data_IF_169576362500
#
_entry.id   IF_169576362500
#
_cell.length_a   1.000
_cell.length_b   1.000
_cell.length_c   1.000
_cell.angle_alpha   90.00
_cell.angle_beta   90.00
_cell.angle_gamma   90.00
#
_symmetry.space_group_name_H-M   'P 1'
#
loop_
_entity.id
_entity.type
_entity.pdbx_description
1 polymer ?
#
# COMPACT_ATOMS: atom_id res chain seq x y z
N UNK A 1 -12.26 -25.56 22.32
CA UNK A 1 -10.82 -25.44 21.86
C UNK A 1 -10.80 -24.16 20.77
N UNK A 2 -11.43 -24.75 19.48
CA UNK A 2 -11.41 -23.48 18.67
C UNK A 2 -11.82 -22.12 18.92
N UNK A 3 -12.43 -21.58 19.74
CA UNK A 3 -13.07 -20.21 19.98
C UNK A 3 -11.54 -19.49 20.57
N UNK A 4 -10.88 -20.48 21.46
CA UNK A 4 -9.45 -19.84 22.45
C UNK A 4 -8.16 -19.73 21.45
N UNK A 5 -8.25 -20.40 19.96
CA UNK A 5 -6.91 -20.46 19.11
C UNK A 5 -7.14 -19.27 18.59
N UNK A 6 -8.27 -19.02 17.94
CA UNK A 6 -8.91 -17.37 17.49
C UNK A 6 -8.44 -15.97 18.35
N UNK A 7 -8.60 -16.58 19.03
CA UNK A 7 -7.87 -15.06 20.51
C UNK A 7 -6.85 -14.97 20.23
N UNK A 8 -6.29 -16.13 20.91
CA UNK A 8 -4.86 -15.96 20.51
C UNK A 8 -3.73 -15.67 19.52
N UNK A 9 -4.37 -16.09 18.18
CA UNK A 9 -3.98 -15.82 17.18
C UNK A 9 -3.90 -14.41 16.77
N UNK A 10 -5.47 -13.94 17.21
CA UNK A 10 -5.21 -12.05 16.91
C UNK A 10 -4.35 -11.40 17.40
N UNK A 11 -4.62 -11.43 19.41
CA UNK A 11 -3.83 -11.15 20.09
C UNK A 11 -2.39 -10.91 20.19
N UNK A 12 -1.93 -12.15 18.74
CA UNK A 12 -0.23 -11.95 18.85
C UNK A 12 -0.02 -11.27 17.42
N UNK A 13 -0.90 -10.93 16.57
CA UNK A 13 -0.78 -10.17 15.12
C UNK A 13 -1.16 -8.80 16.14
N UNK A 14 -1.92 -8.44 16.62
CA UNK A 14 -1.68 -7.01 17.23
C UNK A 14 -0.54 -6.84 17.80
N UNK A 15 0.27 -7.38 18.31
CA UNK A 15 1.30 -7.31 19.32
C UNK A 15 1.81 -7.48 18.20
N UNK A 16 2.56 -7.81 17.38
CA UNK A 16 3.29 -7.93 16.44
C UNK A 16 3.08 -6.68 15.47
N UNK A 17 2.18 -5.95 15.33
CA UNK A 17 1.66 -5.02 14.85
C UNK A 17 1.97 -3.51 15.44
N UNK A 18 1.88 -3.55 16.71
CA UNK A 18 2.07 -2.31 17.72
C UNK A 18 3.95 -2.38 17.82
N UNK A 19 5.01 -3.67 17.85
CA UNK A 19 6.24 -3.94 17.92
C UNK A 19 7.03 -3.17 16.74
N UNK A 20 5.98 -3.20 15.21
CA UNK A 20 6.57 -2.73 13.98
C UNK A 20 6.38 -1.54 14.16
N UNK A 21 5.30 -1.16 14.24
CA UNK A 21 4.61 0.25 13.32
C UNK A 21 5.82 1.95 14.66
N UNK A 22 6.37 1.69 15.33
CA UNK A 22 6.85 2.78 15.79
C UNK A 22 8.35 2.41 15.14
N UNK A 23 8.82 1.17 14.55
CA UNK A 23 10.33 0.81 13.65
C UNK A 23 9.65 1.55 12.68
N UNK A 24 8.59 1.43 11.76
CA UNK A 24 8.54 2.09 10.48
C UNK A 24 8.14 3.57 10.61
N UNK A 25 7.78 4.04 11.67
CA UNK A 25 7.89 5.38 11.51
C UNK A 25 9.52 5.91 12.08
N UNK A 26 10.33 5.46 12.19
CA UNK A 26 11.37 5.31 12.71
C UNK A 26 12.14 5.50 11.36
N UNK A 27 12.06 4.60 10.82
CA UNK A 27 12.56 4.67 9.18
C UNK A 27 12.37 6.10 8.77
N UNK A 28 11.03 5.91 8.19
CA UNK A 28 10.44 7.04 7.57
C UNK A 28 11.01 8.67 8.34
N UNK A 29 11.13 8.71 8.89
CA UNK A 29 11.72 9.92 9.96
C UNK A 29 13.33 9.86 9.41
N UNK A 30 13.66 8.63 9.33
CA UNK A 30 15.07 8.52 9.04
C UNK A 30 15.59 8.70 7.44
N UNK A 31 14.75 8.61 6.58
CA UNK A 31 14.96 8.98 5.14
C UNK A 31 14.59 10.03 4.77
N UNK A 32 13.35 11.01 5.24
CA UNK A 32 12.98 12.23 5.76
C UNK A 32 14.04 13.62 6.15
N UNK A 33 14.87 12.93 6.66
CA UNK A 33 15.78 13.36 7.42
C UNK A 33 17.42 13.30 6.69
N UNK A 34 17.65 12.34 5.47
CA UNK A 34 18.60 12.33 4.62
C UNK A 34 18.52 13.18 3.60
N UNK A 35 17.21 12.44 2.90
CA UNK A 35 16.71 13.62 2.12
C UNK A 35 16.70 15.08 1.78
N UNK A 36 16.47 15.61 3.57
CA UNK A 36 16.33 16.87 3.56
C UNK A 36 17.48 17.82 3.55
N UNK A 37 18.65 16.61 4.22
CA UNK A 37 20.26 16.98 3.84
C UNK A 37 20.97 16.90 2.58
N UNK A 38 20.70 16.29 1.82
CA UNK A 38 21.09 15.65 0.41
C UNK A 38 20.35 16.23 -0.96
N UNK A 39 19.63 17.35 -0.77
CA UNK A 39 19.05 18.02 -1.65
C UNK A 39 19.28 17.45 -3.20
N UNK A 40 20.55 16.83 -3.19
CA UNK A 40 20.87 16.46 -4.59
C UNK A 40 21.02 14.81 -4.91
N UNK A 41 20.13 14.18 -4.25
CA UNK A 41 20.46 12.53 -4.19
C UNK A 41 19.29 12.19 -5.90
N UNK A 42 20.01 12.46 -6.76
CA UNK A 42 20.00 11.60 -7.65
C UNK A 42 19.33 10.26 -7.69
N UNK A 43 18.34 9.89 -7.38
CA UNK A 43 18.03 8.58 -6.71
C UNK A 43 16.38 8.31 -7.68
N UNK A 44 16.46 7.33 -8.60
CA UNK A 44 15.03 7.03 -9.18
C UNK A 44 13.93 7.22 -8.56
N UNK A 45 14.06 6.61 -7.29
CA UNK A 45 13.10 6.25 -6.55
C UNK A 45 12.13 7.66 -5.91
N UNK A 46 12.74 8.46 -6.08
CA UNK A 46 12.73 10.04 -5.16
C UNK A 46 12.08 10.45 -7.10
N UNK A 47 12.29 10.09 -8.10
CA UNK A 47 11.92 10.68 -9.52
C UNK A 47 10.46 10.68 -9.13
N UNK A 48 9.92 12.18 -9.08
CA UNK A 48 8.50 12.68 -9.45
C UNK A 48 7.80 12.64 -10.47
N UNK A 49 8.77 12.63 -11.72
CA UNK A 49 8.46 12.39 -13.16
C UNK A 49 7.83 13.54 -13.62
N UNK A 50 8.06 14.74 -12.74
CA UNK A 50 7.59 16.12 -13.38
C UNK A 50 7.56 16.22 -14.83
N UNK A 51 8.52 16.34 -15.09
CA UNK A 51 8.75 16.31 -17.14
C UNK A 51 7.26 15.68 -17.78
N UNK A 52 6.97 14.43 -17.22
CA UNK A 52 6.25 13.23 -17.93
C UNK A 52 4.73 14.05 -17.64
N UNK A 53 3.61 14.53 -18.89
CA UNK A 53 2.61 14.86 -18.82
C UNK A 53 1.58 13.75 -18.13
N UNK A 54 0.64 14.38 -16.89
CA UNK A 54 -0.22 13.52 -16.46
C UNK A 54 -0.76 12.48 -17.35
N UNK A 55 -1.56 13.12 -18.43
CA UNK A 55 -1.94 11.66 -19.60
C UNK A 55 -1.32 10.36 -19.62
N UNK A 56 -0.02 11.01 -19.62
CA UNK A 56 1.02 9.63 -19.75
C UNK A 56 1.44 8.55 -19.25
N UNK A 57 1.00 9.52 -17.61
CA UNK A 57 1.72 8.47 -16.52
C UNK A 57 1.15 7.87 -15.77
N UNK A 58 1.19 6.55 -15.16
CA UNK A 58 0.78 5.00 -15.13
C UNK A 58 0.72 4.96 -13.71
N UNK A 59 -0.51 4.78 -13.21
CA UNK A 59 -0.57 4.63 -11.54
C UNK A 59 -0.23 3.05 -10.95
N UNK A 60 0.47 2.61 -10.40
CA UNK A 60 0.06 1.34 -9.81
C UNK A 60 -0.56 1.15 -8.74
N UNK A 61 -1.50 0.60 -8.43
CA UNK A 61 -2.33 0.68 -6.92
C UNK A 61 -2.31 -0.97 -6.48
N UNK A 62 -2.09 -1.03 -5.47
CA UNK A 62 -1.95 -2.80 -4.73
C UNK A 62 -2.79 -2.12 -3.92
N UNK A 63 -3.77 -3.65 -4.09
CA UNK A 63 -5.15 -3.53 -2.88
C UNK A 63 -4.71 -4.57 -2.34
N UNK A 64 -4.93 -4.64 -0.87
CA UNK A 64 -4.61 -5.96 -0.26
C UNK A 64 -6.32 -6.08 0.63
N UNK A 65 -6.51 -7.13 0.58
CA UNK A 65 -7.86 -7.97 0.76
C UNK A 65 -7.38 -9.03 2.01
N UNK A 66 -8.58 -9.47 2.60
CA UNK A 66 -8.44 -10.72 3.19
C UNK A 66 -8.64 -11.97 2.12
N UNK A 67 -8.15 -13.03 2.54
CA UNK A 67 -8.69 -14.60 1.37
C UNK A 67 -9.83 -15.16 2.11
N UNK A 68 -10.18 -14.96 3.34
CA UNK A 68 -11.68 -15.31 3.37
C UNK A 68 -13.14 -14.50 3.70
N UNK A 69 -14.20 -14.78 3.41
CA UNK A 69 -15.54 -13.69 3.76
C UNK A 69 -15.79 -13.76 5.01
N UNK A 70 -14.99 -13.06 6.12
CA UNK A 70 -15.82 -12.50 7.59
C UNK A 70 -15.76 -11.52 8.33
N UNK A 71 -15.13 -10.75 6.87
CA UNK A 71 -14.67 -9.48 7.50
C UNK A 71 -15.83 -8.11 7.41
N UNK A 72 -16.69 -8.32 6.95
CA UNK A 72 -18.03 -7.20 6.69
C UNK A 72 -17.24 -6.34 5.77
N UNK A 73 -17.69 -5.03 6.42
CA UNK A 73 -17.55 -3.77 6.02
C UNK A 73 -15.99 -3.64 5.57
N UNK A 74 -14.90 -4.18 6.35
CA UNK A 74 -13.32 -4.48 6.18
C UNK A 74 -12.97 -4.45 4.63
N UNK A 75 -13.33 -5.43 3.96
CA UNK A 75 -12.75 -5.64 2.65
C UNK A 75 -13.77 -4.72 1.90
N UNK A 76 -14.76 -4.20 2.28
CA UNK A 76 -16.13 -3.69 0.85
C UNK A 76 -15.43 -1.98 1.40
N UNK A 77 -14.82 -1.58 2.49
CA UNK A 77 -14.33 -0.24 2.02
C UNK A 77 -12.93 0.05 1.43
N UNK A 78 -12.04 -1.23 1.65
CA UNK A 78 -10.76 -1.10 1.10
C UNK A 78 -11.15 -1.46 -0.77
N UNK A 79 -12.09 -2.27 -1.07
CA UNK A 79 -12.43 -2.29 -2.88
C UNK A 79 -12.71 -0.74 -2.92
N UNK A 80 -14.29 -0.39 -2.10
CA UNK A 80 -14.44 0.73 -2.81
C UNK A 80 -13.35 1.97 -3.07
N UNK A 81 -12.48 2.50 -1.71
CA UNK A 81 -11.65 2.99 -2.57
C UNK A 81 -10.56 2.75 -3.39
N UNK A 82 -10.33 1.36 -3.68
CA UNK A 82 -9.27 0.92 -4.77
C UNK A 82 -10.34 1.28 -6.19
N UNK A 83 -11.59 0.89 -6.48
CA UNK A 83 -12.46 1.53 -7.48
C UNK A 83 -12.57 2.90 -7.70
N UNK A 84 -12.84 3.78 -6.77
CA UNK A 84 -12.42 5.51 -6.65
C UNK A 84 -11.17 5.77 -7.39
N UNK A 85 -9.97 4.94 -6.67
CA UNK A 85 -9.07 5.70 -7.03
C UNK A 85 -8.17 5.07 -8.35
N UNK A 86 -9.03 3.84 -9.33
CA UNK A 86 -8.95 3.73 -10.57
C UNK A 86 -9.65 4.21 -11.43
N UNK A 87 -10.71 4.73 -10.92
CA UNK A 87 -11.58 5.70 -11.85
C UNK A 87 -10.80 7.21 -11.89
N UNK A 88 -10.32 7.67 -10.94
CA UNK A 88 -9.45 9.02 -10.91
C UNK A 88 -8.12 8.42 -12.30
N UNK A 89 -7.61 7.49 -11.65
CA UNK A 89 -5.93 7.45 -12.37
C UNK A 89 -6.42 7.34 -14.17
N UNK A 90 -7.53 6.34 -14.17
CA UNK A 90 -8.03 6.15 -15.31
C UNK A 90 -8.80 7.41 -16.39
N UNK A 91 -8.80 8.63 -15.80
CA UNK A 91 -9.39 9.82 -16.48
C UNK A 91 -7.85 10.81 -16.19
N UNK A 92 -7.16 10.42 -15.80
CA UNK A 92 -5.98 11.66 -15.50
C UNK A 92 -4.29 10.32 -16.23
N UNK A 93 -4.39 9.26 -16.80
CA UNK A 93 -3.56 8.56 -16.81
C UNK A 93 -4.07 7.22 -17.22
N UNK A 94 -3.11 6.59 -16.92
CA UNK A 94 -3.39 4.86 -17.04
C UNK A 94 -3.18 4.14 -15.57
N UNK A 95 -3.91 3.49 -15.09
CA UNK A 95 -3.48 2.49 -14.06
C UNK A 95 -3.49 0.93 -14.09
N UNK A 96 -2.29 0.36 -13.13
CA UNK A 96 -2.03 -1.12 -13.33
C UNK A 96 -2.55 -1.30 -11.95
N UNK A 97 -3.33 -2.64 -11.67
CA UNK A 97 -3.98 -3.02 -10.83
C UNK A 97 -3.19 -4.17 -10.36
N UNK A 98 -2.57 -4.54 -9.30
CA UNK A 98 -1.75 -5.32 -8.51
C UNK A 98 -3.17 -5.74 -6.90
N UNK A 99 -3.14 -7.21 -7.04
CA UNK A 99 -3.82 -7.65 -6.13
C UNK A 99 -3.45 -9.01 -5.04
N UNK A 100 -3.14 -8.69 -3.48
CA UNK A 100 -3.24 -9.31 -2.79
C UNK A 100 -4.11 -9.97 -1.65
N UNK A 101 -4.66 -11.23 -1.81
CA UNK A 101 -5.76 -11.63 -0.90
C UNK A 101 -6.50 -11.93 -2.25
N UNK A 102 -7.36 -13.19 -1.39
CA UNK A 102 -8.55 -13.88 -2.44
C UNK A 102 -9.50 -13.30 -2.82
N UNK A 103 -10.39 -12.46 -1.50
CA UNK A 103 -11.60 -11.59 -2.29
C UNK A 103 -10.93 -10.48 -2.99
N UNK A 104 -10.28 -10.08 -2.82
CA UNK A 104 -10.06 -8.96 -4.02
C UNK A 104 -9.96 -9.12 -5.64
N UNK A 105 -9.15 -10.67 -5.64
CA UNK A 105 -8.97 -11.42 -6.96
C UNK A 105 -10.33 -11.98 -7.96
N UNK A 106 -10.98 -12.58 -6.75
CA UNK A 106 -12.42 -12.57 -7.22
C UNK A 106 -13.57 -11.54 -7.52
N UNK A 107 -13.36 -10.06 -6.35
CA UNK A 107 -14.19 -9.17 -6.65
C UNK A 107 -13.79 -8.24 -8.06
N UNK A 108 -12.74 -8.18 -8.56
CA UNK A 108 -12.37 -7.29 -9.67
C UNK A 108 -12.13 -8.72 -10.68
N UNK A 109 -12.17 -9.94 -10.76
CA UNK A 109 -12.16 -11.35 -11.52
C UNK A 109 -13.82 -10.52 -12.17
N UNK A 110 -14.50 -10.89 -11.22
CA UNK A 110 -16.48 -11.23 -11.49
C UNK A 110 -16.57 -10.16 -12.64
N UNK A 111 -15.95 -8.67 -11.88
CA UNK A 111 -15.96 -7.48 -13.00
C UNK A 111 -15.71 -7.10 -14.13
N UNK A 112 -14.83 -8.42 -14.50
CA UNK A 112 -13.57 -8.19 -15.88
C UNK A 112 -12.75 -7.21 -15.90
N UNK A 113 -12.83 -7.01 -14.65
CA UNK A 113 -11.42 -5.89 -14.37
C UNK A 113 -9.84 -6.90 -14.12
N UNK A 114 -9.28 -6.23 -15.16
CA UNK A 114 -7.67 -6.76 -15.36
C UNK A 114 -6.96 -6.34 -14.45
N UNK A 115 -6.17 -7.49 -13.99
CA UNK A 115 -5.05 -6.87 -12.74
C UNK A 115 -3.85 -7.72 -13.52
N UNK A 116 -2.79 -6.72 -13.26
CA UNK A 116 -1.92 -6.78 -13.69
C UNK A 116 -1.01 -7.94 -13.19
N UNK A 117 -1.01 -7.93 -11.92
CA UNK A 117 0.06 -9.57 -11.16
C UNK A 117 -1.31 -9.75 -10.25
N UNK A 118 -1.05 -11.12 -10.32
CA UNK A 118 -2.03 -11.94 -8.94
C UNK A 118 -1.31 -12.63 -7.99
N UNK A 119 -0.55 -12.05 -7.17
CA UNK A 119 0.10 -12.05 -5.79
C UNK A 119 -0.48 -13.14 -4.86
N UNK A 120 -0.36 -14.80 -5.32
CA UNK A 120 -1.24 -16.02 -5.08
C UNK A 120 -0.59 -16.23 -3.51
N UNK A 121 -0.24 -15.33 -2.61
CA UNK A 121 -0.23 -15.31 -1.44
C UNK A 121 -1.28 -14.58 -0.71
N UNK A 122 -2.05 -15.81 0.44
CA UNK A 122 -3.16 -15.47 1.34
C UNK A 122 -2.33 -14.49 2.21
N UNK A 123 -3.13 -13.64 2.25
CA UNK A 123 -2.85 -12.45 3.66
C UNK A 123 -3.12 -13.05 4.93
N UNK A 124 -3.32 -14.43 4.95
CA UNK A 124 -3.14 -14.63 6.26
C UNK A 124 -1.95 -14.70 6.93
N UNK A 125 -0.98 -15.38 6.28
CA UNK A 125 0.09 -15.61 6.14
C UNK A 125 1.29 -14.56 5.72
N UNK A 126 1.64 -13.82 6.30
CA UNK A 126 2.64 -12.64 5.93
C UNK A 126 3.81 -12.72 6.51
N UNK A 127 4.71 -12.95 5.47
CA UNK A 127 5.69 -13.08 5.40
C UNK A 127 7.14 -12.09 4.66
N UNK A 128 8.30 -11.89 5.14
CA UNK A 128 9.17 -11.08 4.69
C UNK A 128 9.20 -11.93 2.76
N UNK A 129 9.07 -12.66 2.76
CA UNK A 129 9.85 -13.20 1.59
C UNK A 129 8.98 -12.71 0.85
N UNK A 130 7.33 -13.22 1.20
CA UNK A 130 6.20 -12.69 0.15
C UNK A 130 6.20 -11.35 -0.12
N UNK A 131 6.81 -10.39 0.84
CA UNK A 131 6.76 -8.79 0.89
C UNK A 131 7.52 -8.54 0.12
N UNK A 132 9.24 -8.90 0.24
CA UNK A 132 9.86 -9.10 -0.94
C UNK A 132 9.72 -9.14 -2.35
N UNK A 133 9.19 -10.36 -2.59
CA UNK A 133 8.61 -10.92 -4.22
C UNK A 133 7.74 -9.76 -4.72
N UNK A 134 6.64 -8.90 -3.66
CA UNK A 134 5.61 -8.10 -4.24
C UNK A 134 6.85 -6.78 -4.42
N UNK A 135 7.58 -6.80 -3.93
CA UNK A 135 8.33 -5.00 -3.42
C UNK A 135 9.44 -5.32 -5.22
N UNK A 136 9.73 -6.76 -5.41
CA UNK A 136 10.49 -6.90 -6.17
C UNK A 136 10.02 -6.27 -7.41
N UNK A 137 8.54 -7.03 -7.91
CA UNK A 137 8.26 -7.09 -8.80
C UNK A 137 7.48 -5.56 -9.35
N UNK A 138 7.38 -5.03 -8.10
CA UNK A 138 6.89 -3.88 -8.03
C UNK A 138 8.12 -2.45 -8.39
N UNK A 139 9.16 -2.75 -8.21
CA UNK A 139 10.32 -1.98 -8.11
C UNK A 139 10.91 -2.05 -9.53
N UNK A 140 11.05 -3.34 -10.28
CA UNK A 140 11.02 -3.75 -11.20
C UNK A 140 10.33 -2.91 -12.57
N UNK A 141 9.19 -2.55 -12.59
CA UNK A 141 8.29 -2.25 -13.33
C UNK A 141 8.53 -0.76 -13.10
N UNK A 142 8.73 -0.26 -11.63
CA UNK A 142 8.81 1.30 -11.64
C UNK A 142 10.32 1.80 -12.27
N UNK A 143 11.07 1.01 -12.18
CA UNK A 143 12.63 1.40 -12.55
C UNK A 143 12.25 1.23 -14.52
N UNK A 144 12.03 0.71 -15.38
CA UNK A 144 11.28 -0.05 -16.74
C UNK A 144 10.63 1.46 -16.63
N UNK A 145 9.97 2.17 -15.76
CA UNK A 145 9.08 3.21 -16.34
C UNK A 145 7.60 2.72 -16.93
N UNK A 146 7.48 1.56 -16.20
CA UNK A 146 6.39 0.86 -16.55
C UNK A 146 5.28 1.71 -15.70
N UNK A 147 5.59 2.01 -14.43
CA UNK A 147 5.12 2.59 -13.62
C UNK A 147 5.63 3.84 -12.80
N UNK A 148 4.77 4.67 -13.02
CA UNK A 148 5.11 6.41 -12.73
C UNK A 148 4.89 6.99 -11.12
N UNK A 149 4.00 5.44 -10.79
CA UNK A 149 3.54 6.49 -9.38
C UNK A 149 2.75 4.96 -8.28
N UNK A 150 2.62 4.56 -7.48
CA UNK A 150 2.62 3.66 -6.74
C UNK A 150 1.86 3.79 -5.53
N UNK A 151 0.64 3.47 -5.26
CA UNK A 151 0.10 3.48 -4.23
C UNK A 151 -0.49 1.82 -3.77
N UNK A 152 -0.22 1.86 -2.39
CA UNK A 152 -0.63 0.66 -1.47
C UNK A 152 -2.02 1.00 -0.82
N UNK A 153 -3.51 0.29 -1.24
CA UNK A 153 -4.63 0.25 -0.64
C UNK A 153 -4.70 -0.93 0.72
N UNK A 154 -5.18 -0.68 1.89
CA UNK A 154 -5.51 -1.79 2.87
C UNK A 154 -5.86 -1.16 3.87
N UNK A 155 -6.12 -1.94 4.55
CA UNK A 155 -7.28 -1.42 5.92
C UNK A 155 -5.99 -1.04 7.31
N UNK A 156 -6.21 -0.41 7.53
CA UNK A 156 -5.56 0.14 8.78
C UNK A 156 -6.47 -0.20 10.23
N UNK A 157 -5.77 -0.67 11.54
CA UNK A 157 -7.30 -0.92 12.41
C UNK A 157 -6.66 0.35 13.28
N UNK A 158 -7.38 0.94 13.43
CA UNK A 158 -7.56 2.21 14.52
C UNK A 158 -7.31 1.67 16.32
N UNK A 159 -7.70 1.08 16.33
CA UNK A 159 -8.28 0.23 17.51
C UNK A 159 -8.54 -1.08 17.30
N UNK A 160 -8.75 -1.81 18.65
CA UNK A 160 -9.30 -2.92 18.87
C UNK A 160 -10.87 -3.36 18.06
N UNK A 161 -11.85 -2.48 17.65
CA UNK A 161 -12.98 -2.32 17.08
C UNK A 161 -13.26 -1.64 16.13
N UNK A 162 -12.28 -0.28 15.77
CA UNK A 162 -12.44 0.16 14.77
C UNK A 162 -11.18 0.23 13.51
N UNK A 163 -12.07 0.04 11.92
CA UNK A 163 -11.33 -0.22 11.09
C UNK A 163 -11.30 0.79 10.16
N UNK A 164 -10.37 1.23 9.26
CA UNK A 164 -10.54 1.97 8.07
C UNK A 164 -9.85 1.88 6.61
N UNK A 165 -10.38 2.41 5.15
CA UNK A 165 -9.28 1.92 4.89
C UNK A 165 -8.18 2.98 4.27
N UNK A 166 -7.41 3.24 4.14
CA UNK A 166 -5.83 4.29 3.63
C UNK A 166 -5.41 3.45 2.55
N UNK A 167 -5.05 4.84 2.10
CA UNK A 167 -4.12 4.66 1.06
C UNK A 167 -2.85 5.26 1.51
N UNK A 168 -1.85 4.78 1.15
CA UNK A 168 -0.40 5.24 1.49
C UNK A 168 0.25 5.19 -0.02
N UNK A 169 1.02 6.24 -0.37
CA UNK A 169 2.01 6.74 -1.37
C UNK A 169 3.50 5.57 -1.26
N UNK A 170 4.05 4.90 -1.93
CA UNK A 170 5.02 4.01 -1.97
C UNK A 170 6.28 4.95 -2.75
N UNK A 171 5.66 5.16 -3.99
CA UNK A 171 6.88 5.32 -4.70
C UNK A 171 6.08 6.86 -5.63
N UNK A 172 6.97 7.30 -6.45
CA UNK A 172 8.11 7.82 -5.94
C UNK A 172 7.89 8.44 -4.05
N UNK A 173 9.18 7.83 -3.58
CA UNK A 173 9.33 8.12 -1.89
C UNK A 173 9.27 9.42 -1.91
N UNK A 174 7.94 10.25 -1.19
CA UNK A 174 7.74 11.79 -1.12
C UNK A 174 8.54 11.86 0.61
N UNK A 175 8.87 12.73 0.41
CA UNK A 175 9.95 13.41 2.43
C UNK A 175 8.39 14.03 2.55
N UNK A 176 7.86 13.18 3.26
CA UNK A 176 6.61 14.57 4.15
C UNK A 176 7.46 15.59 4.96
N UNK A 177 7.29 16.52 4.27
CA UNK A 177 7.83 18.13 4.97
C UNK A 177 6.47 17.84 6.23
N UNK A 178 6.36 17.44 7.40
CA UNK A 178 6.26 17.76 8.49
C UNK A 178 6.76 18.98 9.06
N UNK A 179 5.55 20.25 8.48
CA UNK A 179 5.55 21.10 8.77
C UNK A 179 4.90 21.56 10.55
N UNK A 180 6.00 20.87 11.39
CA UNK A 180 5.61 21.32 13.00
C UNK A 180 6.13 22.79 12.63
N UNK A 181 6.04 23.42 11.98
CA UNK A 181 6.14 24.75 12.90
C UNK A 181 4.89 25.87 13.49
N UNK A 182 4.88 24.97 14.61
CA UNK A 182 4.46 25.48 15.62
C UNK A 182 4.69 24.86 17.04
N UNK A 183 5.97 25.52 17.40
CA UNK A 183 6.12 25.59 19.47
C UNK A 183 7.79 25.53 19.64
N UNK A 184 7.84 26.99 18.68
CA UNK A 184 9.23 27.51 19.97
C UNK A 184 8.74 29.26 20.07
N UNK A 185 7.94 29.53 20.68
CA UNK A 185 7.60 30.86 21.43
C UNK A 185 7.53 30.80 22.89
#
# INVERSE_FOLDING_TARGET
MYKRQRKDGAFIKLKNLEETEPYFYTLQTMVSRIVRHLPEIDNKYFDERKDKPAGEKTTGLIVVTADKGLAGAYNHNVLKMAEEQMQKAGQTGSYKLFVVGELGRQYFGHRGIKVAEQFHYTAQNPTLHRARIITETILEQFEEEQLDEVYIIYTNMVNSVTTEPQMLRLLPIVCLLYTSDAADD
#
